data_IF_549192980517
#
_entry.id   IF_549192980517
#
_cell.length_a   1.000
_cell.length_b   1.000
_cell.length_c   1.000
_cell.angle_alpha   90.00
_cell.angle_beta   90.00
_cell.angle_gamma   90.00
#
_symmetry.space_group_name_H-M   'P 1'
#
loop_
_entity.id
_entity.type
_entity.pdbx_description
1 polymer ?
#
# COMPACT_ATOMS: atom_id res chain seq x y z
N UNK A 1 9.67 8.09 -49.26
CA UNK A 1 9.24 8.65 -48.49
C UNK A 1 8.11 8.74 -47.74
N UNK A 2 7.14 8.40 -47.95
CA UNK A 2 6.07 8.28 -47.17
C UNK A 2 5.88 6.74 -46.43
N UNK A 3 6.84 5.94 -46.90
CA UNK A 3 6.89 4.99 -46.07
C UNK A 3 6.94 5.02 -44.41
N UNK A 4 7.98 5.74 -44.16
CA UNK A 4 8.45 6.12 -43.05
C UNK A 4 7.26 6.40 -41.95
N UNK A 5 6.12 6.29 -42.45
CA UNK A 5 5.10 6.50 -41.15
C UNK A 5 5.10 5.54 -40.86
N UNK A 6 5.34 4.41 -41.29
CA UNK A 6 4.60 3.17 -41.03
C UNK A 6 5.59 2.93 -39.34
N UNK A 7 6.18 3.15 -39.94
CA UNK A 7 7.37 2.70 -38.31
C UNK A 7 7.18 3.38 -37.14
N UNK A 8 6.49 4.48 -37.48
CA UNK A 8 6.48 5.69 -35.93
C UNK A 8 4.66 4.70 -35.53
N UNK A 9 4.46 4.17 -35.98
CA UNK A 9 2.80 3.29 -35.47
C UNK A 9 3.73 2.10 -35.06
N UNK A 10 4.36 1.53 -35.21
CA UNK A 10 5.08 0.17 -34.54
C UNK A 10 5.34 0.42 -32.97
N UNK A 11 6.52 1.82 -33.54
CA UNK A 11 7.20 2.13 -31.96
C UNK A 11 5.87 2.60 -30.91
N UNK A 12 4.86 2.91 -30.84
CA UNK A 12 3.84 3.60 -30.84
C UNK A 12 3.36 2.03 -29.52
N UNK A 13 2.67 1.06 -30.29
CA UNK A 13 2.76 0.10 -30.30
C UNK A 13 3.64 -0.64 -29.06
N UNK A 14 4.92 -0.80 -28.93
CA UNK A 14 5.82 -1.20 -27.97
C UNK A 14 5.88 -0.33 -27.21
N UNK A 15 5.27 0.76 -26.44
CA UNK A 15 5.63 1.34 -25.53
C UNK A 15 4.77 0.60 -24.77
N UNK A 16 3.53 0.99 -25.05
CA UNK A 16 2.57 0.46 -24.28
C UNK A 16 2.72 -1.28 -23.87
N UNK A 17 3.27 -2.09 -24.24
CA UNK A 17 3.40 -3.00 -23.76
C UNK A 17 4.44 -3.17 -22.60
N UNK A 18 5.49 -1.85 -22.67
CA UNK A 18 6.27 -1.34 -21.78
C UNK A 18 5.68 -1.58 -19.95
N UNK A 19 4.54 -0.50 -20.66
CA UNK A 19 3.64 -0.18 -19.67
C UNK A 19 2.91 -1.45 -18.69
N UNK A 20 2.76 -2.20 -19.61
CA UNK A 20 2.13 -3.47 -19.14
C UNK A 20 3.30 -4.05 -18.34
N UNK A 21 4.42 -4.23 -19.02
CA UNK A 21 5.16 -5.50 -17.63
C UNK A 21 5.83 -4.78 -16.76
N UNK A 22 5.78 -2.98 -16.62
CA UNK A 22 6.00 -2.59 -15.62
C UNK A 22 5.40 -2.69 -14.60
N UNK A 23 3.82 -2.27 -14.39
CA UNK A 23 3.20 -2.77 -13.87
C UNK A 23 3.13 -4.44 -13.24
N UNK A 24 2.94 -5.05 -14.20
CA UNK A 24 2.89 -6.59 -13.37
C UNK A 24 3.81 -6.88 -12.78
N UNK A 25 4.94 -6.23 -12.80
CA UNK A 25 6.51 -6.61 -12.10
C UNK A 25 6.14 -5.94 -10.07
N UNK A 26 5.51 -5.22 -10.28
CA UNK A 26 5.30 -5.06 -8.68
C UNK A 26 3.68 -5.41 -8.12
N UNK A 27 3.88 -6.20 -7.90
CA UNK A 27 2.50 -6.59 -7.41
C UNK A 27 2.17 -5.80 -5.75
N UNK A 28 2.90 -5.17 -5.43
CA UNK A 28 2.33 -4.57 -3.90
C UNK A 28 1.62 -2.88 -4.34
N UNK A 29 1.86 -2.60 -5.25
CA UNK A 29 0.90 -1.36 -5.56
C UNK A 29 0.04 -1.97 -6.51
N UNK A 30 -1.24 -1.09 -6.61
CA UNK A 30 -2.33 -1.28 -7.50
C UNK A 30 -3.30 -0.10 -7.36
N UNK A 31 -4.19 -0.55 -8.72
CA UNK A 31 -4.98 0.67 -8.68
C UNK A 31 -6.68 -0.25 -8.85
N UNK A 32 -7.28 0.25 -7.74
CA UNK A 32 -8.96 0.11 -7.74
C UNK A 32 -9.97 1.54 -7.57
N UNK A 33 -10.90 1.38 -8.64
CA UNK A 33 -11.47 2.48 -8.09
C UNK A 33 -10.93 3.98 -8.46
N UNK A 34 -9.88 4.20 -8.93
CA UNK A 34 -9.42 5.58 -9.28
C UNK A 34 -8.47 5.43 -7.58
N UNK A 35 -8.34 4.92 -6.88
CA UNK A 35 -7.36 4.66 -5.98
C UNK A 35 -5.65 3.82 -6.03
N UNK A 36 -4.98 4.51 -5.30
CA UNK A 36 -3.79 3.73 -5.29
C UNK A 36 -3.54 2.68 -3.84
N UNK A 37 -3.89 1.13 -4.44
CA UNK A 37 -3.86 0.59 -2.95
C UNK A 37 -2.41 0.09 -3.39
N UNK A 38 -2.12 -0.09 -1.36
CA UNK A 38 -0.75 -0.75 -1.01
C UNK A 38 -0.99 -2.03 -0.79
N UNK A 39 -0.60 -3.43 -1.07
CA UNK A 39 -0.96 -4.74 -0.22
C UNK A 39 0.33 -4.82 0.54
N UNK A 40 0.34 -5.01 1.45
CA UNK A 40 1.71 -5.36 2.41
C UNK A 40 1.95 -6.64 2.46
N UNK A 41 1.41 -7.58 1.69
CA UNK A 41 1.64 -8.94 2.29
C UNK A 41 3.20 -9.41 2.26
N UNK A 42 3.64 -9.12 0.94
CA UNK A 42 4.84 -9.08 1.03
C UNK A 42 5.66 -7.68 1.21
N UNK A 43 5.26 -7.00 1.63
CA UNK A 43 6.17 -5.95 1.61
C UNK A 43 6.77 -6.07 3.52
N UNK A 44 6.12 -6.36 4.18
CA UNK A 44 5.52 -6.95 5.60
C UNK A 44 5.74 -8.08 6.11
N UNK A 45 6.31 -9.25 5.15
CA UNK A 45 6.03 -10.50 5.34
C UNK A 45 6.40 -10.93 6.30
N UNK A 46 7.38 -10.06 7.03
CA UNK A 46 8.42 -10.58 8.38
C UNK A 46 7.98 -9.70 9.56
N UNK A 47 7.13 -9.14 9.42
CA UNK A 47 6.39 -8.63 10.85
C UNK A 47 5.01 -9.24 11.01
N UNK A 48 5.03 -10.23 12.72
CA UNK A 48 4.24 -11.01 13.29
C UNK A 48 3.88 -10.12 13.99
N UNK A 49 2.15 -10.47 14.28
CA UNK A 49 1.47 -10.62 15.50
C UNK A 49 1.67 -11.09 16.34
N UNK A 50 0.24 -11.66 17.28
CA UNK A 50 1.07 -12.62 18.02
C UNK A 50 1.29 -14.02 17.32
N UNK A 51 0.47 -14.21 16.22
CA UNK A 51 0.56 -15.72 15.51
C UNK A 51 1.18 -15.41 14.35
N UNK A 52 0.79 -14.91 13.45
CA UNK A 52 1.01 -14.61 11.99
C UNK A 52 1.29 -13.48 11.32
N UNK A 53 1.74 -13.15 10.30
CA UNK A 53 1.53 -11.82 9.52
C UNK A 53 0.55 -11.25 9.60
N UNK A 54 0.16 -9.85 9.73
CA UNK A 54 -1.11 -9.16 9.39
C UNK A 54 -1.14 -8.75 8.17
N UNK A 55 -0.92 -8.71 7.06
CA UNK A 55 -1.03 -8.06 6.02
C UNK A 55 -2.13 -7.08 5.95
N UNK A 56 -2.25 -5.75 5.00
CA UNK A 56 -3.19 -4.81 5.18
C UNK A 56 -2.97 -4.31 3.80
N UNK A 57 -4.40 -3.48 2.92
CA UNK A 57 -4.30 -2.81 1.94
C UNK A 57 -4.45 -1.30 2.81
N UNK A 58 -4.21 -0.66 2.05
CA UNK A 58 -4.01 0.90 2.48
C UNK A 58 -4.57 1.46 1.35
N UNK A 59 -5.77 1.63 1.28
CA UNK A 59 -6.39 2.60 0.08
C UNK A 59 -6.11 3.98 0.05
N UNK A 60 -5.53 5.34 -1.08
CA UNK A 60 -4.96 6.13 -0.80
C UNK A 60 -5.80 7.11 -2.25
N UNK A 61 -5.89 7.88 -2.07
CA UNK A 61 -6.28 8.68 -3.51
C UNK A 61 -5.75 10.52 -3.01
N UNK A 62 -5.10 10.83 -4.10
CA UNK A 62 -4.46 12.39 -4.15
C UNK A 62 -4.38 12.45 -2.81
N UNK A 63 -2.99 11.93 -2.81
CA UNK A 63 -1.59 11.48 -1.32
C UNK A 63 -2.33 11.37 -0.08
N UNK A 64 -3.72 10.91 0.39
CA UNK A 64 -4.19 10.78 1.77
C UNK A 64 -5.09 9.21 1.83
N UNK A 65 -4.60 8.76 2.96
CA UNK A 65 -5.15 7.50 3.10
C UNK A 65 -6.41 7.75 3.22
N UNK A 66 -7.72 7.07 2.50
CA UNK A 66 -8.79 6.52 2.16
C UNK A 66 -9.62 6.04 3.31
N UNK A 67 -9.03 4.74 3.41
CA UNK A 67 -8.80 3.47 4.65
C UNK A 67 -7.83 2.43 4.95
N UNK A 68 -8.17 1.60 5.69
CA UNK A 68 -6.91 0.76 5.62
C UNK A 68 -7.51 -0.78 6.16
N UNK A 69 -7.37 -1.55 5.48
CA UNK A 69 -8.83 -3.22 5.32
C UNK A 69 -7.48 -3.92 6.17
N UNK A 70 -7.43 -4.83 7.34
CA UNK A 70 -7.20 -6.07 7.26
C UNK A 70 -6.94 -7.17 5.71
N UNK A 71 -6.43 -7.99 5.47
CA UNK A 71 -6.22 -9.02 4.99
C UNK A 71 -6.26 -10.34 5.97
N UNK A 72 -6.75 -11.08 4.72
CA UNK A 72 -7.16 -12.50 6.00
C UNK A 72 -5.42 -13.31 6.88
N UNK A 73 -5.51 -13.48 7.79
CA UNK A 73 -4.66 -14.20 8.57
C UNK A 73 -4.73 -14.99 9.72
N UNK A 74 -4.00 -15.46 10.28
CA UNK A 74 -3.92 -16.48 11.11
C UNK A 74 -3.58 -16.04 12.81
N UNK A 75 -4.23 -14.74 13.13
CA UNK A 75 -4.03 -14.23 14.12
C UNK A 75 -5.69 -15.16 14.76
N UNK A 76 -5.68 -14.98 16.55
CA UNK A 76 -6.65 -15.42 17.31
C UNK A 76 -7.78 -13.98 16.82
N UNK A 77 -9.24 -14.30 16.57
CA UNK A 77 -9.75 -13.84 15.99
C UNK A 77 -10.51 -12.59 17.24
N UNK A 78 -10.17 -13.26 18.99
CA UNK A 78 -10.73 -12.37 19.55
C UNK A 78 -9.99 -11.36 19.81
N UNK A 79 -9.08 -11.54 19.51
CA UNK A 79 -7.77 -10.50 19.84
C UNK A 79 -7.55 -9.57 18.61
N UNK A 80 -7.53 -10.34 17.37
CA UNK A 80 -7.07 -9.32 15.95
C UNK A 80 -8.58 -8.39 16.13
N UNK A 81 -9.77 -9.26 16.54
CA UNK A 81 -11.02 -7.94 16.13
C UNK A 81 -10.77 -6.80 17.15
N UNK A 82 -10.25 -6.72 18.16
CA UNK A 82 -10.03 -5.57 19.05
C UNK A 82 -9.00 -5.24 18.29
N UNK A 83 -7.70 -5.04 17.69
CA UNK A 83 -6.66 -4.99 17.18
C UNK A 83 -7.45 -4.21 16.24
N UNK A 84 -8.06 -4.59 15.16
CA UNK A 84 -8.47 -3.60 13.88
C UNK A 84 -9.11 -2.64 14.25
N UNK A 85 -9.60 -2.10 15.66
CA UNK A 85 -9.86 -0.81 15.86
C UNK A 85 -9.17 0.23 15.44
N UNK A 86 -8.01 0.15 15.38
CA UNK A 86 -6.53 0.78 14.97
C UNK A 86 -6.58 1.61 13.82
N UNK A 87 -7.07 0.92 12.71
CA UNK A 87 -7.25 1.22 11.26
C UNK A 87 -8.14 1.91 10.23
N UNK A 88 -9.52 2.75 11.61
CA UNK A 88 -9.31 4.40 11.34
C UNK A 88 -8.35 5.58 11.50
N UNK A 89 -7.34 5.08 12.46
CA UNK A 89 -6.61 6.31 13.15
C UNK A 89 -6.29 6.94 11.72
N UNK A 90 -5.60 6.55 10.46
CA UNK A 90 -5.12 7.18 9.65
C UNK A 90 -5.81 7.62 8.44
N UNK A 91 -7.23 7.29 8.67
CA UNK A 91 -8.44 7.72 7.69
C UNK A 91 -8.30 9.19 7.40
N UNK A 92 -8.45 9.69 6.16
CA UNK A 92 -8.15 10.92 6.13
C UNK A 92 -6.68 12.33 6.14
N UNK A 93 -6.07 11.35 6.26
CA UNK A 93 -4.69 11.80 6.90
C UNK A 93 -4.09 11.88 5.43
N UNK A 94 -3.17 12.54 5.12
CA UNK A 94 -2.12 13.03 4.24
C UNK A 94 -1.14 11.71 4.68
N UNK A 95 -0.48 11.40 3.35
CA UNK A 95 0.40 9.97 3.68
C UNK A 95 1.84 10.94 4.24
N UNK A 96 1.87 11.61 3.78
CA UNK A 96 3.49 11.82 4.47
C UNK A 96 3.42 12.50 6.36
N UNK A 97 1.94 12.94 6.69
CA UNK A 97 1.36 12.74 8.14
C UNK A 97 1.62 11.48 8.38
N UNK A 98 0.78 10.79 8.04
CA UNK A 98 0.24 9.32 8.21
C UNK A 98 1.76 8.67 8.80
N UNK A 99 2.63 8.72 7.92
CA UNK A 99 3.60 7.98 7.91
C UNK A 99 3.93 8.14 9.33
N UNK A 100 4.13 9.39 9.73
CA UNK A 100 4.62 9.40 11.10
C UNK A 100 4.04 9.31 12.46
N UNK A 101 3.24 8.80 12.07
CA UNK A 101 1.99 8.87 13.20
C UNK A 101 1.61 7.39 13.81
N UNK A 102 1.46 7.15 14.65
CA UNK A 102 0.97 6.05 15.22
C UNK A 102 -0.46 5.80 16.33
N UNK A 103 -1.31 4.71 16.29
CA UNK A 103 -2.28 5.05 17.75
C UNK A 103 -1.52 4.31 18.48
N UNK A 104 -1.90 4.12 19.47
CA UNK A 104 -1.89 3.52 20.96
C UNK A 104 -2.23 2.08 20.46
N UNK A 105 -1.86 1.14 21.28
CA UNK A 105 -1.82 -0.69 20.98
C UNK A 105 -3.09 -0.64 22.06
N UNK A 106 -3.96 -1.49 21.08
CA UNK A 106 -5.53 -1.51 22.19
C UNK A 106 -4.81 -2.59 23.20
N UNK A 107 -5.39 -2.29 24.68
CA UNK A 107 -5.38 -2.98 25.38
C UNK A 107 -5.73 -4.76 25.17
N UNK A 108 -4.95 -5.42 26.11
CA UNK A 108 -5.05 -6.64 25.44
C UNK A 108 -4.89 -7.53 24.02
N UNK A 109 -4.20 -6.32 22.71
CA UNK A 109 -4.44 -7.35 21.84
C UNK A 109 -3.27 -5.97 21.34
N UNK A 110 -1.70 -6.03 22.06
CA UNK A 110 -0.80 -5.38 21.83
C UNK A 110 0.11 -5.99 20.54
N UNK A 111 0.16 -7.00 20.85
CA UNK A 111 1.18 -7.59 19.23
C UNK A 111 0.32 -7.64 18.28
N UNK A 112 -0.77 -7.69 18.37
CA UNK A 112 -1.46 -7.71 17.01
C UNK A 112 -1.59 -6.42 16.57
N UNK A 113 -1.89 -5.57 17.42
CA UNK A 113 -1.97 -3.94 17.20
C UNK A 113 -0.98 -3.35 16.31
N UNK A 114 0.29 -3.85 17.54
CA UNK A 114 1.95 -3.33 17.19
C UNK A 114 1.86 -3.70 15.58
N UNK A 115 1.61 -5.19 15.10
CA UNK A 115 2.04 -5.64 13.91
C UNK A 115 1.28 -5.33 12.85
N UNK A 116 0.19 -4.38 13.28
CA UNK A 116 -0.63 -3.59 12.30
C UNK A 116 -0.32 -2.41 12.18
N UNK A 117 0.39 -1.71 13.17
CA UNK A 117 0.88 -0.95 12.72
C UNK A 117 2.25 -0.47 11.87
N UNK A 118 2.78 -1.61 12.04
CA UNK A 118 3.94 -1.96 11.12
C UNK A 118 4.01 -2.10 10.05
N UNK A 119 2.55 -3.15 9.50
CA UNK A 119 2.83 -3.18 8.70
C UNK A 119 2.04 -1.88 7.08
N UNK A 120 0.90 -1.02 8.40
CA UNK A 120 0.94 0.62 7.83
C UNK A 120 1.94 1.20 7.59
N UNK A 121 2.73 1.36 8.55
CA UNK A 121 4.11 1.98 8.35
C UNK A 121 4.85 2.09 6.71
N UNK A 122 5.23 0.43 7.04
CA UNK A 122 6.22 -0.28 5.66
C UNK A 122 4.97 0.20 4.20
N UNK A 123 3.76 -0.33 4.29
CA UNK A 123 2.86 0.27 3.33
C UNK A 123 3.19 1.42 3.13
N UNK A 124 2.91 2.86 4.05
CA UNK A 124 3.43 4.25 3.49
C UNK A 124 4.64 4.68 3.22
N UNK A 125 5.48 4.07 3.55
CA UNK A 125 6.84 4.34 3.76
C UNK A 125 6.94 4.04 1.91
N UNK A 126 6.78 2.82 1.70
CA UNK A 126 6.66 2.11 0.09
C UNK A 126 5.91 3.22 -0.61
N UNK A 127 4.60 3.47 -0.35
CA UNK A 127 4.20 4.19 -1.61
C UNK A 127 4.96 6.03 -1.45
N UNK A 128 6.06 6.27 -0.46
CA UNK A 128 6.13 7.58 -0.24
C UNK A 128 7.29 7.39 -1.72
N UNK A 129 8.30 6.41 -1.14
CA UNK A 129 8.98 6.10 -2.11
C UNK A 129 9.02 5.72 -3.77
N UNK A 130 7.50 5.47 -4.05
CA UNK A 130 7.49 5.40 -5.08
C UNK A 130 6.87 6.74 -6.06
N UNK A 131 6.79 7.86 -5.44
CA UNK A 131 5.88 8.75 -5.62
C UNK A 131 7.52 9.28 -6.45
N UNK A 132 6.84 10.44 -7.39
CA UNK A 132 8.09 10.70 -8.29
C UNK A 132 8.72 11.94 -7.51
N UNK A 133 10.10 12.64 -6.96
CA UNK A 133 10.09 13.32 -6.17
C UNK A 133 10.22 14.70 -6.77
N UNK A 134 9.28 15.32 -5.71
CA UNK A 134 9.29 16.50 -6.00
C UNK A 134 10.56 17.90 -6.03
N UNK A 135 10.40 18.06 -7.17
CA UNK A 135 11.20 19.07 -7.34
C UNK A 135 11.27 19.87 -6.39
N UNK A 136 11.65 20.57 -5.87
CA UNK A 136 11.63 21.59 -4.99
C UNK A 136 11.93 22.93 -5.99
N UNK A 137 11.88 23.10 -6.06
CA UNK A 137 12.11 23.73 -6.65
C UNK A 137 12.47 24.79 -6.21
#
# INVERSE_FOLDING_TARGET
>A
MRKYKRMTTVAAALSLLLLTAATVGDGAITKENGMTVINTTELAKDVKGYQSPTPVKIFIKQNKVVRVEALPNQETPKFFDRAKAILTFWDGKAVSTAVKEAPDAVTGATLSSDALMKNVRVGLEYYSKQQPKKKRK
#
